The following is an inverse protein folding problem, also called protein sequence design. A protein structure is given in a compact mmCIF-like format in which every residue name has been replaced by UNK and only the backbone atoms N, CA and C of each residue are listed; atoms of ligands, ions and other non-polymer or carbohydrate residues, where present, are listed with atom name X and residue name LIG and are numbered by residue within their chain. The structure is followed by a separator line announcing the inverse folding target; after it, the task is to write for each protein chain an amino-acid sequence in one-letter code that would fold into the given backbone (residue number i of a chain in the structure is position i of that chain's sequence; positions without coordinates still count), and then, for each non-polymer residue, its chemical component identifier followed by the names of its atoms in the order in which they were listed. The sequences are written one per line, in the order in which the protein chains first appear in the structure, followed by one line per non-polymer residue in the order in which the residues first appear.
data_IF_898118466301
#
_entry.id   IF_898118466301
#
_cell.length_a   1.000
_cell.length_b   1.000
_cell.length_c   1.000
_cell.angle_alpha   90.00
_cell.angle_beta   90.00
_cell.angle_gamma   90.00
#
_symmetry.space_group_name_H-M   'P 1'
#
loop_
_entity.id
_entity.type
_entity.pdbx_description
1 polymer ?
#
# COMPACT_ATOMS: atom_id res chain seq x y z
N UNK A 1 -9.57 29.28 31.83
CA UNK A 1 -8.99 29.45 30.85
C UNK A 1 -7.29 29.30 30.90
N UNK A 2 -6.85 29.91 32.03
CA UNK A 2 -5.26 29.88 32.28
C UNK A 2 -4.84 28.34 32.32
N UNK A 3 -5.83 27.50 33.48
CA UNK A 3 -5.12 26.44 33.93
C UNK A 3 -5.01 25.50 32.42
N UNK A 4 -5.88 25.65 31.55
CA UNK A 4 -5.50 24.66 30.16
C UNK A 4 -4.52 25.19 29.69
N UNK A 5 -3.80 26.15 29.42
CA UNK A 5 -3.04 27.18 28.52
C UNK A 5 -1.79 26.17 29.22
N UNK A 6 -1.83 26.02 31.04
CA UNK A 6 -0.77 25.81 32.18
C UNK A 6 -0.25 24.43 31.82
N UNK A 7 -1.63 23.63 31.66
CA UNK A 7 -1.70 22.45 31.47
C UNK A 7 -0.94 21.67 29.86
N UNK A 8 -1.13 22.75 29.00
CA UNK A 8 -0.41 22.50 27.79
C UNK A 8 0.35 22.30 27.53
N UNK A 9 1.40 23.18 28.33
CA UNK A 9 2.49 23.74 28.26
C UNK A 9 3.24 24.41 26.98
N UNK A 10 4.35 24.72 26.63
CA UNK A 10 4.61 25.38 25.55
C UNK A 10 4.99 24.97 24.22
N UNK A 11 4.21 23.10 24.19
CA UNK A 11 4.57 22.86 22.72
C UNK A 11 3.55 22.54 21.92
N UNK A 12 3.30 22.95 20.42
CA UNK A 12 1.76 22.74 20.41
C UNK A 12 1.01 20.99 20.47
N UNK A 13 -0.12 21.34 20.81
CA UNK A 13 -1.12 19.91 21.35
C UNK A 13 -0.82 19.68 19.62
N UNK A 14 -1.10 19.91 18.98
CA UNK A 14 -1.75 19.76 17.94
C UNK A 14 -0.70 20.60 16.70
N UNK A 15 -0.09 19.26 15.55
CA UNK A 15 0.79 20.07 14.72
C UNK A 15 0.21 19.38 13.40
N UNK A 16 0.15 20.02 11.84
CA UNK A 16 -0.08 19.98 10.77
C UNK A 16 1.03 19.26 9.78
N UNK A 17 1.76 18.15 9.54
CA UNK A 17 2.43 17.60 8.56
C UNK A 17 2.27 17.53 7.43
N UNK A 18 3.24 18.60 6.55
CA UNK A 18 2.85 18.46 4.75
C UNK A 18 3.45 17.24 4.56
N UNK A 19 2.36 16.88 3.20
CA UNK A 19 2.81 15.63 2.26
C UNK A 19 4.35 15.48 1.60
N UNK A 20 4.80 14.67 1.95
CA UNK A 20 6.16 14.54 1.38
C UNK A 20 5.88 13.80 0.07
N UNK A 21 7.07 13.85 -1.28
CA UNK A 21 6.92 13.31 -2.32
C UNK A 21 7.08 11.65 -2.30
N UNK A 22 6.30 11.17 -3.08
CA UNK A 22 6.43 9.98 -3.16
C UNK A 22 6.16 8.86 -4.12
N UNK A 23 7.47 8.03 -4.43
CA UNK A 23 7.42 7.07 -5.20
C UNK A 23 6.55 6.19 -5.34
N UNK A 24 5.37 5.81 -6.11
CA UNK A 24 4.47 4.67 -5.77
C UNK A 24 4.30 3.63 -6.83
N UNK A 25 4.81 2.24 -6.60
CA UNK A 25 4.68 1.34 -7.59
C UNK A 25 3.50 0.61 -7.30
N UNK A 26 2.47 0.04 -8.19
CA UNK A 26 1.40 -0.53 -8.09
C UNK A 26 1.23 -2.20 -8.57
N UNK A 27 1.04 -2.95 -7.96
CA UNK A 27 0.51 -4.06 -8.17
C UNK A 27 -0.65 -4.35 -8.02
N UNK A 28 -1.54 -4.73 -9.08
CA UNK A 28 -2.48 -5.20 -9.27
C UNK A 28 -3.00 -7.02 -9.96
N UNK A 29 -3.24 -7.36 -8.68
CA UNK A 29 -3.39 -8.99 -9.09
C UNK A 29 -5.06 -9.30 -9.21
N UNK A 30 -4.70 -10.37 -9.60
CA UNK A 30 -6.31 -11.19 -10.35
C UNK A 30 -6.02 -12.05 -11.95
N UNK A 31 -6.06 -13.41 -11.57
CA UNK A 31 -5.87 -13.61 -13.36
C UNK A 31 -7.21 -13.88 -14.50
N UNK A 32 -7.98 -12.97 -14.18
CA UNK A 32 -9.04 -12.83 -14.84
C UNK A 32 -8.57 -11.01 -15.61
N UNK A 33 -7.89 -10.27 -15.05
CA UNK A 33 -7.28 -8.90 -15.50
C UNK A 33 -5.95 -9.56 -16.38
N UNK A 34 -5.34 -10.16 -15.53
CA UNK A 34 -3.93 -10.93 -16.49
C UNK A 34 -4.27 -11.42 -17.51
N UNK A 35 -5.13 -12.40 -17.78
CA UNK A 35 -5.93 -12.87 -19.36
C UNK A 35 -6.32 -11.96 -19.54
N UNK A 36 -6.87 -10.58 -19.32
CA UNK A 36 -7.73 -9.36 -20.45
C UNK A 36 -9.24 -10.20 -20.44
N UNK A 37 -9.38 -10.63 -20.19
CA UNK A 37 -10.85 -11.45 -19.27
C UNK A 37 -11.95 -10.49 -18.59
N UNK A 38 -11.66 -9.45 -17.80
CA UNK A 38 -11.88 -8.46 -17.60
C UNK A 38 -11.33 -6.85 -17.55
N UNK A 39 -11.66 -6.12 -17.80
CA UNK A 39 -10.80 -5.11 -17.85
C UNK A 39 -10.53 -3.72 -16.52
N UNK A 40 -9.14 -3.54 -16.07
CA UNK A 40 -8.51 -3.04 -14.52
C UNK A 40 -9.29 -2.39 -14.13
N UNK A 41 -10.11 -1.81 -13.93
CA UNK A 41 -11.07 -0.39 -13.55
C UNK A 41 -10.74 -0.11 -11.80
N UNK A 42 -9.85 -0.76 -11.46
CA UNK A 42 -9.05 -0.37 -9.69
C UNK A 42 -8.30 1.05 -10.32
N UNK A 43 -7.27 0.26 -11.10
CA UNK A 43 -5.85 1.28 -11.55
C UNK A 43 -5.90 2.45 -12.03
N UNK A 44 -7.04 2.64 -12.70
CA UNK A 44 -7.54 4.02 -12.97
C UNK A 44 -8.04 5.00 -11.72
N UNK A 45 -8.57 4.09 -10.97
CA UNK A 45 -9.22 4.87 -9.79
C UNK A 45 -8.06 5.35 -8.78
N UNK A 46 -7.02 4.20 -8.50
CA UNK A 46 -5.87 4.28 -7.64
C UNK A 46 -4.83 5.18 -8.33
N UNK A 47 -4.76 5.50 -9.69
CA UNK A 47 -3.48 6.77 -10.56
C UNK A 47 -4.67 8.26 -10.17
N UNK A 48 -5.92 8.01 -10.89
CA UNK A 48 -6.37 9.18 -9.64
C UNK A 48 -6.42 9.68 -8.71
N UNK A 49 -6.79 8.69 -7.45
CA UNK A 49 -6.71 9.24 -6.04
C UNK A 49 -5.16 9.09 -6.14
N UNK A 50 -3.63 8.55 -6.22
CA UNK A 50 -2.57 9.67 -5.79
C UNK A 50 -2.03 10.28 -6.55
N UNK A 51 -2.67 11.10 -7.43
CA UNK A 51 -2.78 12.61 -8.33
C UNK A 51 -3.21 13.54 -7.14
N UNK A 52 -4.04 12.97 -6.50
CA UNK A 52 -4.36 14.34 -5.73
C UNK A 52 -3.39 14.73 -3.90
N UNK A 53 -2.43 14.00 -4.68
CA UNK A 53 -1.19 14.21 -3.24
C UNK A 53 0.06 14.09 -3.96
N UNK A 54 1.12 14.64 -3.36
CA UNK A 54 2.53 14.70 -4.13
C UNK A 54 3.08 13.38 -4.28
N UNK A 55 2.80 12.62 -5.13
CA UNK A 55 2.91 11.36 -5.55
C UNK A 55 3.45 10.96 -6.99
N UNK A 56 4.19 10.38 -7.43
CA UNK A 56 4.84 9.77 -8.83
C UNK A 56 4.07 8.16 -9.03
N UNK A 57 3.48 7.54 -9.81
CA UNK A 57 3.34 6.73 -10.75
C UNK A 57 4.59 5.76 -10.74
N UNK A 58 5.61 5.19 -10.04
CA UNK A 58 6.59 4.96 -11.48
C UNK A 58 6.62 3.56 -12.00
N UNK A 59 5.50 2.86 -11.96
CA UNK A 59 5.00 1.59 -12.38
C UNK A 59 3.97 0.89 -12.13
N UNK A 60 3.32 0.07 -12.93
CA UNK A 60 2.39 -0.91 -12.55
C UNK A 60 2.61 -2.36 -12.78
N UNK A 61 2.24 -3.53 -12.33
CA UNK A 61 2.45 -4.44 -12.96
C UNK A 61 1.24 -5.74 -12.86
N UNK A 62 1.11 -6.61 -13.08
CA UNK A 62 -0.21 -7.33 -13.15
C UNK A 62 -0.29 -8.89 -13.38
N UNK A 63 0.93 -9.02 -11.95
CA UNK A 63 1.23 -10.58 -11.84
C UNK A 63 0.06 -11.87 -12.49
N UNK A 64 -0.98 -11.63 -11.98
CA UNK A 64 -2.21 -12.58 -11.36
C UNK A 64 -2.25 -13.34 -10.02
N UNK A 65 -2.51 -14.49 -9.86
CA UNK A 65 -2.86 -14.90 -8.65
C UNK A 65 -1.43 -15.55 -8.37
N UNK A 66 -0.43 -15.65 -8.63
CA UNK A 66 0.67 -16.14 -8.65
C UNK A 66 1.35 -15.46 -6.95
N UNK A 67 1.55 -16.06 -5.91
CA UNK A 67 2.35 -15.86 -5.16
C UNK A 67 3.83 -15.25 -5.14
N UNK A 68 4.49 -15.92 -5.79
CA UNK A 68 5.71 -15.65 -6.26
C UNK A 68 6.35 -14.32 -6.97
N UNK A 69 5.44 -14.77 -8.41
CA UNK A 69 5.32 -13.08 -8.67
C UNK A 69 4.98 -11.94 -8.45
N UNK A 70 3.89 -12.29 -7.36
CA UNK A 70 3.59 -10.78 -6.70
C UNK A 70 4.97 -10.60 -5.61
N UNK A 71 5.55 -11.43 -4.93
CA UNK A 71 6.50 -10.86 -3.99
C UNK A 71 7.52 -10.45 -5.11
N UNK A 72 7.82 -11.09 -6.69
CA UNK A 72 8.78 -10.72 -6.95
C UNK A 72 8.53 -8.84 -7.50
N UNK A 73 7.55 -8.67 -7.94
CA UNK A 73 7.09 -7.26 -8.22
C UNK A 73 7.06 -6.51 -7.26
N UNK A 74 6.49 -6.67 -6.00
CA UNK A 74 6.62 -5.87 -5.28
C UNK A 74 8.26 -5.33 -4.54
N UNK A 75 9.11 -6.28 -4.91
CA UNK A 75 10.46 -6.09 -4.23
C UNK A 75 11.39 -5.25 -5.60
N UNK A 76 10.65 -6.11 -6.39
CA UNK A 76 11.44 -5.04 -8.26
C UNK A 76 11.15 -3.55 -7.79
N UNK A 77 9.93 -3.27 -7.54
CA UNK A 77 9.49 -1.96 -7.42
C UNK A 77 10.10 -1.00 -5.99
N UNK A 78 10.32 -1.68 -4.84
CA UNK A 78 11.17 -1.29 -4.00
C UNK A 78 12.62 -1.60 -3.91
N UNK A 79 13.24 -2.09 -5.49
CA UNK A 79 14.56 -1.75 -5.78
C UNK A 79 15.04 -0.86 -6.98
N UNK A 80 13.70 -0.31 -7.67
CA UNK A 80 13.37 0.60 -8.29
C UNK A 80 13.66 1.85 -7.42
N UNK A 81 13.43 2.10 -6.25
CA UNK A 81 13.30 3.33 -5.34
C UNK A 81 11.79 3.94 -4.83
N UNK A 82 10.74 2.57 -5.00
CA UNK A 82 9.82 2.77 -4.83
C UNK A 82 9.97 3.34 -3.10
N UNK A 83 8.41 4.48 -2.72
CA UNK A 83 9.03 4.89 -1.30
C UNK A 83 7.85 4.17 -0.80
N UNK A 84 6.82 3.71 -1.60
CA UNK A 84 5.16 3.30 -1.06
C UNK A 84 5.02 2.03 -2.26
N UNK A 85 4.54 1.25 -2.04
CA UNK A 85 4.08 -0.01 -2.78
C UNK A 85 2.42 -0.06 -2.52
N UNK A 86 1.57 -0.07 -3.69
CA UNK A 86 -0.18 -0.45 -3.35
C UNK A 86 -0.14 -1.40 -4.45
N UNK A 87 -0.83 -2.92 -3.37
CA UNK A 87 -1.44 -3.81 -4.00
C UNK A 87 -2.71 -4.03 -4.22
N UNK A 88 -3.65 -4.47 -4.51
CA UNK A 88 -4.89 -4.37 -5.30
C UNK A 88 -5.07 -5.71 -5.72
N UNK A 89 -6.45 -6.16 -5.05
CA UNK A 89 -6.97 -7.64 -5.75
C UNK A 89 -6.39 -8.61 -4.98
N UNK A 90 -6.84 -10.10 -4.46
CA UNK A 90 -6.50 -11.07 -3.83
C UNK A 90 -6.29 -11.05 -2.30
N UNK A 91 -7.31 -9.77 -1.97
CA UNK A 91 -7.10 -9.35 -0.35
C UNK A 91 -8.20 -10.19 0.33
N UNK A 92 -8.77 -11.12 -0.27
CA UNK A 92 -10.32 -11.40 0.46
C UNK A 92 -10.02 -12.50 1.10
N UNK A 93 -10.50 -13.35 1.81
CA UNK A 93 -10.63 -14.51 2.64
C UNK A 93 -10.46 -16.01 1.69
N UNK A 94 -10.62 -15.68 0.62
CA UNK A 94 -10.86 -16.85 -0.11
C UNK A 94 -9.44 -17.47 -0.24
N UNK A 95 -9.60 -18.57 -0.49
CA UNK A 95 -8.00 -19.68 -0.72
C UNK A 95 -6.95 -19.22 -1.54
N UNK A 96 -7.61 -18.96 -2.62
CA UNK A 96 -7.00 -18.57 -4.25
C UNK A 96 -6.84 -16.58 -4.21
N UNK A 97 -7.02 -16.29 -2.85
CA UNK A 97 -5.97 -14.97 -2.81
C UNK A 97 -4.86 -15.00 -2.31
N UNK A 98 -4.28 -14.37 -3.52
CA UNK A 98 -2.41 -14.71 -3.00
C UNK A 98 -1.91 -13.59 -2.30
N UNK A 99 -2.21 -12.43 -2.52
CA UNK A 99 -1.62 -10.97 -2.03
C UNK A 99 -1.53 -11.00 -1.08
N UNK A 100 -2.12 -11.35 -0.04
CA UNK A 100 -1.12 -11.30 1.42
C UNK A 100 -0.24 -12.25 1.95
N UNK A 101 0.00 -13.14 0.92
CA UNK A 101 1.06 -13.67 1.63
C UNK A 101 2.07 -13.64 0.30
N UNK A 102 1.72 -12.80 -0.57
CA UNK A 102 2.92 -12.22 -1.59
C UNK A 102 3.49 -11.34 -0.74
N UNK A 103 2.92 -10.68 0.33
CA UNK A 103 3.21 -9.39 0.56
C UNK A 103 3.82 -9.59 1.77
N UNK A 104 3.79 -11.05 2.19
CA UNK A 104 4.19 -11.58 3.89
C UNK A 104 5.73 -12.29 2.97
N UNK A 105 5.90 -12.77 2.03
CA UNK A 105 7.02 -13.28 1.32
C UNK A 105 7.88 -12.42 1.24
N UNK A 106 7.76 -11.32 0.95
CA UNK A 106 8.63 -9.80 0.92
C UNK A 106 9.45 -9.80 2.05
N UNK A 107 9.37 -10.30 3.04
CA UNK A 107 9.90 -9.90 4.64
C UNK A 107 9.80 -9.03 5.44
N UNK A 108 8.63 -7.96 4.47
CA UNK A 108 7.88 -7.12 5.18
C UNK A 108 7.11 -7.53 6.29
N UNK A 109 7.31 -6.63 7.52
CA UNK A 109 6.44 -6.65 8.89
C UNK A 109 4.88 -6.33 8.89
N UNK A 110 4.05 -7.19 8.49
CA UNK A 110 2.73 -6.86 8.33
C UNK A 110 2.14 -6.12 10.03
N UNK A 111 1.78 -4.62 9.96
CA UNK A 111 1.10 -4.38 10.90
C UNK A 111 -0.76 -4.67 11.27
N UNK A 112 -1.25 -4.32 10.63
CA UNK A 112 -2.73 -5.39 10.37
C UNK A 112 -3.00 -5.90 8.99
N UNK A 113 -4.00 -6.53 9.33
CA UNK A 113 -4.76 -7.31 7.92
C UNK A 113 -6.21 -7.54 8.40
N UNK A 114 -7.36 -6.62 7.66
CA UNK A 114 -8.41 -6.51 7.87
C UNK A 114 -8.85 -5.01 9.37
N UNK A 115 -10.00 -4.49 9.21
CA UNK A 115 -10.30 -3.32 10.16
C UNK A 115 -12.08 -3.72 10.04
N UNK A 116 -12.07 -3.21 11.21
CA UNK A 116 -13.37 -3.29 12.05
C UNK A 116 -14.66 -2.21 11.14
N UNK A 117 -14.31 -1.95 9.97
CA UNK A 117 -14.86 -0.96 9.21
C UNK A 117 -15.36 -1.47 7.31
N UNK A 118 -16.50 -0.55 7.24
CA UNK A 118 -16.93 -0.78 5.96
C UNK A 118 -17.06 0.29 4.69
N UNK A 119 -16.79 0.60 3.25
CA UNK A 119 -15.71 -0.23 2.71
C UNK A 119 -14.50 -0.23 3.34
N UNK A 120 -13.46 -1.42 2.86
CA UNK A 120 -11.90 -1.03 3.50
C UNK A 120 -11.47 -2.62 4.81
N UNK A 121 -12.88 -3.28 4.31
CA UNK A 121 -12.25 -4.04 6.03
C UNK A 121 -11.16 -4.98 5.85
N UNK A 122 -10.82 -5.50 4.49
CA UNK A 122 -9.95 -6.12 4.16
C UNK A 122 -8.59 -5.66 3.76
N UNK A 123 -8.48 -4.09 4.41
CA UNK A 123 -6.75 -3.39 4.06
C UNK A 123 -5.80 -4.20 4.97
N UNK A 124 -4.78 -4.03 4.39
CA UNK A 124 -3.40 -4.62 4.79
C UNK A 124 -2.29 -3.83 4.51
N UNK A 125 -2.07 -3.43 5.66
CA UNK A 125 -0.69 -2.59 6.09
C UNK A 125 0.69 -3.21 6.49
N UNK A 126 1.52 -3.16 5.94
CA UNK A 126 2.56 -3.91 5.70
C UNK A 126 3.98 -2.86 5.77
N UNK A 127 5.41 -3.07 6.40
CA UNK A 127 6.57 -2.25 6.19
C UNK A 127 7.37 -3.04 5.95
N UNK A 128 7.92 -2.66 4.78
CA UNK A 128 9.74 -3.31 4.25
C UNK A 128 10.65 -2.27 4.88
N UNK A 129 11.45 -2.93 5.82
CA UNK A 129 13.16 -2.22 5.96
C UNK A 129 14.20 -1.98 4.83
N UNK A 130 14.65 -1.16 4.08
CA UNK A 130 15.42 -1.17 3.40
C UNK A 130 16.51 0.01 3.57
N UNK A 131 17.64 -0.10 4.06
CA UNK A 131 18.61 0.47 4.52
C UNK A 131 18.22 1.97 5.28
N UNK A 132 17.24 1.26 6.27
CA UNK A 132 16.88 2.63 7.37
C UNK A 132 15.95 3.01 6.66
N UNK A 133 15.21 2.95 5.54
CA UNK A 133 14.05 3.41 5.20
C UNK A 133 12.96 2.42 5.35
N UNK A 134 11.76 3.20 5.98
CA UNK A 134 10.85 2.48 6.15
C UNK A 134 9.47 2.52 5.00
N UNK A 135 9.60 1.23 4.38
CA UNK A 135 8.86 0.96 3.06
C UNK A 135 7.21 0.88 3.06
N UNK A 136 5.95 1.62 2.71
CA UNK A 136 5.11 0.63 3.09
C UNK A 136 4.40 0.39 2.16
N UNK A 137 4.02 -0.99 2.31
CA UNK A 137 3.23 -1.76 1.74
C UNK A 137 1.53 -1.72 2.05
N UNK A 138 0.81 -1.55 0.86
CA UNK A 138 -0.85 -1.31 1.00
C UNK A 138 -1.87 -2.39 0.72
N UNK A 139 -2.26 -3.24 0.76
CA UNK A 139 -2.81 -4.31 0.11
C UNK A 139 -4.53 -3.69 0.36
#
# INVERSE_FOLDING_TARGET
MDRAVEAAGPEPIFSILPYHFKKVGIVTTGSEVKKGLIQDTFTPVLKEKLSEYPTEVIGQTTPGDDKAQITDDIMEFINQGADMVVCSGGMSVDPDDRTPGGIRDTGARVVTYGAPVLPGAMLLIAYYEKEGKCIPILG
#
